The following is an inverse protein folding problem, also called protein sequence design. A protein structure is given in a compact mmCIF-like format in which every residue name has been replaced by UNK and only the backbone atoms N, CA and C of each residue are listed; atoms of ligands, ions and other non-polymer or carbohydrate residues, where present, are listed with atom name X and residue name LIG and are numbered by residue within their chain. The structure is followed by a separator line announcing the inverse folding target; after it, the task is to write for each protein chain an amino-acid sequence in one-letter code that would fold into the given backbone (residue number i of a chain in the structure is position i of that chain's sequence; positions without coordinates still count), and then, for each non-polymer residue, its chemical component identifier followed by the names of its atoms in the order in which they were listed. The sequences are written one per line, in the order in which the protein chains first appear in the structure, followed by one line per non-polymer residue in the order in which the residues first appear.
data_IF_745368432410
#
_entry.id   IF_745368432410
#
_cell.length_a   1.000
_cell.length_b   1.000
_cell.length_c   1.000
_cell.angle_alpha   90.00
_cell.angle_beta   90.00
_cell.angle_gamma   90.00
#
_symmetry.space_group_name_H-M   'P 1'
#
loop_
_entity.id
_entity.type
_entity.pdbx_description
1 polymer ?
#
# COMPACT_ATOMS: atom_id res chain seq x y z
N UNK A 1 1.36 27.77 14.47
CA UNK A 1 2.46 26.56 14.88
C UNK A 1 2.95 26.42 13.00
N UNK A 2 3.93 26.08 13.19
CA UNK A 2 5.09 25.82 11.68
C UNK A 2 5.02 24.02 11.99
N UNK A 3 5.03 23.63 10.42
CA UNK A 3 5.74 21.89 10.37
C UNK A 3 7.10 22.48 9.71
N UNK A 4 7.54 21.49 10.36
CA UNK A 4 8.98 21.02 9.52
C UNK A 4 8.68 19.53 8.96
N UNK A 5 9.61 19.15 7.72
CA UNK A 5 10.26 17.75 7.39
C UNK A 5 9.96 16.85 8.33
N UNK A 6 9.68 15.77 8.71
CA UNK A 6 10.08 14.49 9.33
C UNK A 6 10.35 13.65 8.50
N UNK A 7 9.27 12.69 7.51
CA UNK A 7 9.69 12.04 7.16
C UNK A 7 8.73 12.00 5.80
N UNK A 8 9.41 11.07 4.51
CA UNK A 8 7.96 10.51 3.69
C UNK A 8 8.57 9.89 2.26
N UNK A 9 8.01 9.99 1.29
CA UNK A 9 8.40 9.52 0.06
C UNK A 9 8.15 9.74 -1.12
N UNK A 10 8.77 10.35 -2.14
CA UNK A 10 8.23 10.90 -3.40
C UNK A 10 8.14 9.62 -4.02
N UNK A 11 7.91 8.51 -3.92
CA UNK A 11 8.30 7.09 -5.04
C UNK A 11 8.59 7.18 -5.94
N UNK A 12 10.23 7.57 -6.08
CA UNK A 12 11.22 7.24 -7.30
C UNK A 12 11.64 5.69 -7.21
N UNK A 13 11.68 5.18 -5.99
CA UNK A 13 11.73 3.78 -5.83
C UNK A 13 11.33 3.32 -5.00
N UNK A 14 10.94 2.02 -5.04
CA UNK A 14 10.16 1.31 -3.91
C UNK A 14 11.30 0.75 -2.79
N UNK A 15 11.51 1.90 -2.21
CA UNK A 15 12.57 1.39 -0.93
C UNK A 15 12.38 0.72 0.05
N UNK A 16 12.84 -0.27 0.26
CA UNK A 16 12.85 -1.58 1.40
C UNK A 16 13.06 -0.76 2.82
N UNK A 17 13.58 0.15 2.88
CA UNK A 17 14.35 0.77 3.97
C UNK A 17 12.86 1.32 4.83
N UNK A 18 12.02 2.16 3.89
CA UNK A 18 11.00 2.90 3.98
C UNK A 18 9.89 1.97 4.21
N UNK A 19 9.64 1.03 3.79
CA UNK A 19 7.85 -0.03 3.70
C UNK A 19 8.52 -1.73 3.22
N UNK A 20 7.13 -2.20 4.03
CA UNK A 20 7.32 -3.26 3.79
C UNK A 20 6.15 -3.67 3.43
N UNK A 21 6.53 -4.43 1.99
CA UNK A 21 5.26 -5.02 1.27
C UNK A 21 4.71 -5.97 1.56
N UNK A 22 3.41 -5.71 0.80
CA UNK A 22 2.62 -7.29 2.03
C UNK A 22 3.15 -8.73 1.14
N UNK A 23 2.64 -9.46 1.38
CA UNK A 23 2.66 -10.68 0.80
C UNK A 23 1.85 -11.64 1.50
N UNK A 24 1.16 -12.32 1.01
CA UNK A 24 0.18 -13.50 1.52
C UNK A 24 -1.45 -13.10 1.66
N UNK A 25 -2.32 -13.78 2.67
CA UNK A 25 -3.18 -13.59 2.21
C UNK A 25 -3.95 -12.20 3.25
N UNK A 26 -5.18 -11.70 2.61
CA UNK A 26 -5.68 -10.39 3.70
C UNK A 26 -6.95 -11.12 4.26
N UNK A 27 -6.94 -11.35 5.87
CA UNK A 27 -7.77 -11.91 6.63
C UNK A 27 -8.31 -13.14 5.97
N UNK A 28 -8.98 -13.56 6.78
CA UNK A 28 -9.98 -14.79 6.70
C UNK A 28 -11.06 -14.48 5.22
N UNK A 29 -11.81 -13.55 5.39
CA UNK A 29 -13.24 -13.50 4.79
C UNK A 29 -12.90 -12.30 3.32
N UNK A 30 -11.49 -11.64 3.12
CA UNK A 30 -11.23 -11.19 2.00
C UNK A 30 -10.81 -12.33 0.73
N UNK A 31 -10.76 -11.87 -0.45
CA UNK A 31 -11.10 -13.01 -1.52
C UNK A 31 -9.41 -12.39 -1.94
N UNK A 32 -9.11 -11.47 -1.69
CA UNK A 32 -7.57 -10.90 -2.32
C UNK A 32 -5.95 -11.44 -1.53
N UNK A 33 -5.34 -11.87 -2.26
CA UNK A 33 -3.75 -12.24 -1.81
C UNK A 33 -2.97 -11.31 -1.99
N UNK A 34 -2.19 -10.90 -1.06
CA UNK A 34 -1.18 -9.98 -1.30
C UNK A 34 0.17 -10.47 -2.00
N UNK A 35 0.50 -9.96 -3.18
CA UNK A 35 1.67 -10.42 -3.82
C UNK A 35 2.35 -8.86 -4.45
N UNK A 36 3.65 -9.29 -4.19
CA UNK A 36 4.69 -8.01 -4.13
C UNK A 36 4.97 -7.09 -5.86
N UNK A 37 4.48 -8.26 -6.12
CA UNK A 37 4.16 -7.74 -7.74
C UNK A 37 3.15 -6.68 -8.17
N UNK A 38 2.56 -6.71 -7.19
CA UNK A 38 1.45 -5.83 -7.47
C UNK A 38 1.80 -4.59 -6.52
N UNK A 39 2.92 -4.38 -6.36
CA UNK A 39 3.02 -3.06 -5.79
C UNK A 39 4.51 -2.54 -6.76
N UNK A 40 4.67 -1.58 -7.44
CA UNK A 40 5.82 -1.10 -8.11
C UNK A 40 5.60 0.77 -8.22
N UNK A 41 6.80 1.19 -8.44
CA UNK A 41 7.03 2.74 -8.39
C UNK A 41 7.30 2.94 -10.03
N UNK A 42 6.62 4.13 -10.57
CA UNK A 42 6.57 4.41 -12.31
C UNK A 42 6.62 6.12 -11.79
N UNK A 43 7.56 6.92 -12.86
CA UNK A 43 6.92 8.23 -12.74
C UNK A 43 7.10 9.23 -11.06
N UNK A 44 7.64 8.63 -10.45
CA UNK A 44 7.35 9.38 -9.09
C UNK A 44 6.04 9.12 -8.50
N UNK A 45 5.85 7.80 -8.82
CA UNK A 45 4.06 7.25 -8.02
C UNK A 45 4.33 5.67 -8.21
N UNK A 46 3.62 5.76 -6.34
CA UNK A 46 3.44 4.24 -6.08
C UNK A 46 2.39 3.67 -6.80
N UNK A 47 2.06 2.42 -7.42
CA UNK A 47 1.30 1.64 -8.08
C UNK A 47 0.45 0.53 -7.21
N UNK A 48 -0.33 0.66 -6.63
CA UNK A 48 -1.06 -0.47 -6.12
C UNK A 48 -1.94 -1.33 -7.04
N UNK A 49 -1.80 -2.33 -7.68
CA UNK A 49 -2.90 -2.72 -8.45
C UNK A 49 -3.49 -3.98 -7.98
N UNK A 50 -5.11 -4.27 -8.44
CA UNK A 50 -5.83 -5.51 -8.01
C UNK A 50 -5.83 -6.38 -9.38
N UNK A 51 -5.52 -7.45 -9.59
CA UNK A 51 -5.80 -8.65 -10.79
C UNK A 51 -6.55 -9.68 -10.35
N UNK A 52 -6.98 -10.03 -11.20
CA UNK A 52 -8.00 -11.34 -11.52
C UNK A 52 -7.34 -12.33 -11.68
N UNK A 53 -6.50 -12.94 -10.70
CA UNK A 53 -5.98 -14.30 -10.81
C UNK A 53 -6.24 -15.54 -9.71
N UNK A 54 -7.36 -15.86 -10.20
CA UNK A 54 -7.85 -17.37 -9.33
C UNK A 54 -6.39 -18.07 -9.04
N UNK A 55 -6.46 -18.70 -8.00
CA UNK A 55 -5.59 -20.10 -7.39
C UNK A 55 -4.48 -19.49 -6.76
N UNK A 56 -4.76 -18.04 -6.19
CA UNK A 56 -3.59 -17.55 -5.55
C UNK A 56 -3.63 -17.82 -3.58
N UNK A 57 -3.50 -18.87 -3.07
CA UNK A 57 -4.06 -19.34 -1.91
C UNK A 57 -5.59 -19.24 -1.88
N UNK A 58 -6.42 -19.89 -2.62
CA UNK A 58 -7.69 -20.39 -3.04
C UNK A 58 -8.51 -18.98 -2.84
N UNK A 59 -8.03 -17.42 -3.29
CA UNK A 59 -8.03 -15.91 -3.78
C UNK A 59 -8.35 -16.12 -5.24
N UNK A 60 -9.44 -15.23 -5.59
CA UNK A 60 -9.45 -14.56 -6.75
C UNK A 60 -8.88 -13.86 -7.33
N UNK A 61 -8.34 -12.96 -6.48
CA UNK A 61 -7.92 -11.50 -6.96
C UNK A 61 -6.72 -11.84 -6.34
N UNK A 62 -5.57 -10.86 -7.00
CA UNK A 62 -4.08 -10.49 -6.24
C UNK A 62 -3.98 -9.05 -6.07
N UNK A 63 -3.64 -8.64 -4.66
CA UNK A 63 -3.95 -6.98 -4.71
C UNK A 63 -2.09 -6.86 -3.97
N UNK A 64 -1.88 -5.47 -4.31
CA UNK A 64 -0.73 -4.74 -3.63
C UNK A 64 -1.15 -4.02 -1.97
N UNK A 65 -0.50 -3.96 -1.38
CA UNK A 65 -0.36 -3.24 -0.20
C UNK A 65 1.45 -2.80 0.70
N UNK A 66 1.59 -2.23 1.45
CA UNK A 66 2.79 -1.66 2.19
C UNK A 66 1.95 -1.20 3.34
N UNK A 67 3.20 -0.80 4.47
CA UNK A 67 3.28 -0.05 5.33
C UNK A 67 4.85 -0.10 5.74
N UNK A 68 4.87 0.97 6.48
CA UNK A 68 6.44 1.66 7.29
C UNK A 68 6.86 0.26 8.09
N UNK A 69 5.95 -0.72 8.61
CA UNK A 69 6.14 -1.67 9.65
C UNK A 69 6.72 -1.14 11.12
N UNK A 70 7.83 -0.59 11.78
CA UNK A 70 8.00 -0.03 12.66
C UNK A 70 9.09 0.75 11.77
N UNK A 71 8.87 1.30 10.92
CA UNK A 71 10.34 2.52 10.60
C UNK A 71 10.25 3.30 11.00
N UNK A 72 9.10 3.68 10.65
CA UNK A 72 8.42 5.06 10.87
C UNK A 72 7.12 5.60 11.40
N UNK A 73 6.93 6.17 12.83
CA UNK A 73 5.77 6.43 13.48
C UNK A 73 6.11 7.73 14.69
N UNK A 74 4.71 8.57 14.56
CA UNK A 74 4.80 9.83 15.31
C UNK A 74 3.71 9.98 16.19
N UNK A 75 3.93 10.12 17.36
CA UNK A 75 2.71 10.84 17.72
C UNK A 75 1.41 11.69 17.57
N UNK A 76 2.23 12.26 17.11
CA UNK A 76 1.82 14.10 16.74
C UNK A 76 2.10 14.05 15.61
N UNK A 77 1.64 15.00 14.47
CA UNK A 77 2.34 15.70 13.40
C UNK A 77 1.32 16.11 11.89
N UNK A 78 1.56 16.34 10.96
CA UNK A 78 0.35 16.76 10.03
C UNK A 78 1.06 15.37 9.13
N UNK A 79 0.25 14.60 8.04
CA UNK A 79 0.07 13.69 7.72
C UNK A 79 -0.22 14.31 6.18
N UNK A 80 0.55 13.96 5.17
CA UNK A 80 -0.19 14.60 3.84
C UNK A 80 -0.01 12.98 2.65
N UNK A 81 -1.40 12.80 2.31
CA UNK A 81 -0.99 12.00 1.24
C UNK A 81 -1.98 12.25 0.03
N UNK A 82 -1.22 12.53 -1.41
CA UNK A 82 -2.29 12.60 -2.29
C UNK A 82 -2.10 11.65 -3.13
N UNK A 83 -3.30 11.06 -3.41
CA UNK A 83 -3.60 9.54 -4.07
C UNK A 83 -5.11 10.03 -4.94
N UNK A 84 -4.74 8.49 -5.98
CA UNK A 84 -5.91 8.43 -7.07
C UNK A 84 -6.30 7.27 -6.76
N UNK A 85 -7.51 6.92 -6.34
CA UNK A 85 -8.06 5.18 -6.08
C UNK A 85 -9.11 5.00 -7.37
N UNK A 86 -9.22 3.92 -7.87
CA UNK A 86 -9.85 2.69 -8.49
C UNK A 86 -11.34 3.08 -8.53
N UNK A 87 -12.20 3.28 -9.13
CA UNK A 87 -13.24 2.86 -9.15
C UNK A 87 -13.54 1.56 -9.26
N UNK A 88 -15.08 1.02 -9.07
CA UNK A 88 -15.38 -0.34 -8.80
C UNK A 88 -16.22 -1.33 -7.86
N UNK A 89 -16.97 -1.60 -7.92
CA UNK A 89 -17.91 -2.48 -7.25
C UNK A 89 -17.45 -3.66 -6.37
N UNK A 90 -17.00 -3.22 -5.19
CA UNK A 90 -16.23 -4.55 -4.06
C UNK A 90 -15.23 -4.11 -4.21
N UNK A 91 -14.43 -2.56 -4.84
CA UNK A 91 -13.06 -2.39 -4.71
C UNK A 91 -13.28 -1.75 -3.33
N UNK A 92 -12.41 -1.97 -2.45
CA UNK A 92 -11.90 -1.15 -0.99
C UNK A 92 -10.26 -0.57 -1.19
N UNK A 93 -10.07 0.37 -1.16
CA UNK A 93 -8.58 1.46 -1.13
C UNK A 93 -8.85 2.01 0.16
N UNK A 94 -7.72 1.98 0.72
CA UNK A 94 -7.38 2.21 2.11
C UNK A 94 -5.73 3.03 2.30
N UNK A 95 -6.00 4.10 2.89
CA UNK A 95 -4.56 4.48 3.07
C UNK A 95 -5.05 5.23 5.18
N UNK A 96 -4.12 4.63 5.71
CA UNK A 96 -4.26 4.96 7.18
C UNK A 96 -3.53 4.87 8.29
N UNK A 97 -3.53 5.58 9.25
CA UNK A 97 -2.52 5.11 10.35
C UNK A 97 -2.88 4.18 11.71
N UNK A 98 -1.97 3.71 12.11
CA UNK A 98 -2.38 2.75 13.67
C UNK A 98 -1.89 3.43 14.22
#
# INVERSE_FOLDING_TARGET
YSFSWVWGDNFDSLSSSKWNVYTGPFGSSNNSYFMPSNAWTSGGRLNLVINQAPNNGGRKYTAGGLDTGWRQYQTYGKWEVRAKFAAGYGITAYIGLY
#
